data_IF_805486648786
#
_entry.id   IF_805486648786
#
_cell.length_a   1.000
_cell.length_b   1.000
_cell.length_c   1.000
_cell.angle_alpha   90.00
_cell.angle_beta   90.00
_cell.angle_gamma   90.00
#
_symmetry.space_group_name_H-M   'P 1'
#
loop_
_entity.id
_entity.type
_entity.pdbx_description
1 polymer ?
#
# COMPACT_ATOMS: atom_id res chain seq x y z
N UNK A 1 12.73 17.27 9.32
CA UNK A 1 10.88 16.99 8.74
C UNK A 1 10.32 17.07 10.07
N UNK A 2 9.38 17.72 10.18
CA UNK A 2 9.18 18.27 12.07
C UNK A 2 7.91 16.91 11.71
N UNK A 3 8.50 16.57 12.79
CA UNK A 3 7.37 15.24 13.70
C UNK A 3 6.19 15.48 13.22
N UNK A 4 5.85 16.73 14.21
CA UNK A 4 4.61 17.59 13.79
C UNK A 4 3.66 17.61 12.57
N UNK A 5 4.20 17.75 11.53
CA UNK A 5 4.18 17.51 10.58
C UNK A 5 3.07 16.10 9.91
N UNK A 6 4.32 15.50 10.26
CA UNK A 6 4.50 14.14 10.01
C UNK A 6 1.88 13.59 10.30
N UNK A 7 2.05 13.73 11.46
CA UNK A 7 0.99 13.58 12.48
C UNK A 7 -0.01 14.32 12.17
N UNK A 8 0.23 15.57 11.76
CA UNK A 8 -1.11 16.21 11.50
C UNK A 8 -1.41 15.83 9.66
N UNK A 9 -0.62 15.45 8.96
CA UNK A 9 -0.59 14.99 7.53
C UNK A 9 -1.78 13.51 7.71
N UNK A 10 -1.12 12.66 8.94
CA UNK A 10 -1.64 11.40 9.38
C UNK A 10 -3.39 11.49 9.72
N UNK A 11 -3.61 12.47 9.89
CA UNK A 11 -4.73 12.84 10.98
C UNK A 11 -5.51 13.50 10.13
N UNK A 12 -5.09 13.84 9.07
CA UNK A 12 -6.02 14.45 7.69
C UNK A 12 -6.68 13.35 7.40
N UNK A 13 -5.32 12.48 6.83
CA UNK A 13 -5.95 10.79 6.04
C UNK A 13 -6.57 10.17 6.27
N UNK A 14 -6.34 9.91 7.69
CA UNK A 14 -7.62 9.67 8.67
C UNK A 14 -8.76 9.95 8.61
N UNK A 15 -9.25 11.01 8.41
CA UNK A 15 -10.21 11.83 8.28
C UNK A 15 -11.05 11.59 7.06
N UNK A 16 -9.84 11.72 5.84
CA UNK A 16 -9.98 11.70 4.77
C UNK A 16 -10.97 10.62 3.98
N UNK A 17 -10.32 9.15 5.28
CA UNK A 17 -10.11 7.80 4.50
C UNK A 17 -11.88 7.24 5.21
N UNK A 18 -12.59 7.67 6.50
CA UNK A 18 -13.15 7.91 7.13
C UNK A 18 -14.44 8.57 6.95
N UNK A 19 -14.46 9.75 6.29
CA UNK A 19 -15.21 10.55 5.45
C UNK A 19 -15.73 9.73 4.38
N UNK A 20 -14.95 8.96 3.48
CA UNK A 20 -15.37 8.76 2.38
C UNK A 20 -15.96 7.46 2.35
N UNK A 21 -15.56 6.50 3.55
CA UNK A 21 -16.55 5.52 3.47
C UNK A 21 -17.75 5.35 3.82
N UNK A 22 -18.30 6.55 4.73
CA UNK A 22 -19.59 6.94 5.06
C UNK A 22 -20.27 7.81 3.93
N UNK A 23 -19.49 8.27 2.79
CA UNK A 23 -19.85 9.50 2.35
C UNK A 23 -20.61 8.13 0.78
N UNK A 24 -21.80 8.54 -0.06
CA UNK A 24 -22.00 8.07 -1.08
C UNK A 24 -21.42 8.82 -2.32
N UNK A 25 -20.41 9.69 -1.85
CA UNK A 25 -19.41 10.48 -3.23
C UNK A 25 -18.09 9.93 -2.80
N UNK A 26 -17.29 10.29 -3.85
CA UNK A 26 -16.09 10.48 -4.06
C UNK A 26 -15.55 11.54 -3.15
N UNK A 27 -16.19 13.15 -3.54
CA UNK A 27 -15.72 14.17 -2.91
C UNK A 27 -15.94 14.69 -1.05
N UNK A 28 -14.88 14.90 -1.12
CA UNK A 28 -14.51 15.51 0.28
C UNK A 28 -13.75 16.66 -0.23
N UNK A 29 -14.90 17.22 1.40
CA UNK A 29 -14.76 19.08 1.45
C UNK A 29 -13.44 19.72 2.53
N UNK A 30 -12.87 20.27 2.29
CA UNK A 30 -11.69 20.86 3.21
C UNK A 30 -12.59 20.89 4.43
N UNK A 31 -13.69 21.96 4.53
CA UNK A 31 -14.26 21.82 5.78
C UNK A 31 -15.17 20.45 6.55
N UNK A 32 -15.22 19.77 6.09
CA UNK A 32 -15.89 18.22 6.31
C UNK A 32 -14.24 17.55 7.24
N UNK A 33 -13.21 17.88 6.39
CA UNK A 33 -11.72 17.42 6.73
C UNK A 33 -11.49 17.85 7.85
N UNK A 34 -11.56 18.84 8.04
CA UNK A 34 -11.06 19.71 9.43
C UNK A 34 -12.03 19.63 10.13
N UNK A 35 -13.50 19.36 10.09
CA UNK A 35 -14.58 19.21 11.46
C UNK A 35 -13.95 17.31 11.72
N UNK A 36 -14.00 16.53 10.89
CA UNK A 36 -13.40 15.31 11.38
C UNK A 36 -12.40 15.52 11.76
N UNK A 37 -11.33 15.34 11.28
CA UNK A 37 -9.76 15.45 11.97
C UNK A 37 -9.65 16.47 12.89
N UNK A 38 -10.43 17.40 13.62
CA UNK A 38 -9.98 18.58 14.54
C UNK A 38 -9.24 19.45 14.29
N UNK A 39 -8.61 19.92 13.06
CA UNK A 39 -7.36 20.72 12.61
C UNK A 39 -8.31 22.07 12.04
N UNK A 40 -7.27 22.72 12.24
CA UNK A 40 -7.56 24.02 12.03
C UNK A 40 -7.88 24.52 10.29
N UNK A 41 -8.92 24.84 9.89
CA UNK A 41 -8.62 25.70 8.34
C UNK A 41 -7.14 25.92 7.89
N UNK A 42 -6.57 26.32 8.59
CA UNK A 42 -5.46 27.54 8.39
C UNK A 42 -4.38 26.38 8.33
N UNK A 43 -4.32 25.75 9.18
CA UNK A 43 -3.23 23.99 9.43
C UNK A 43 -3.93 23.31 8.29
N UNK A 44 -4.88 22.85 7.93
CA UNK A 44 -5.12 22.05 6.98
C UNK A 44 -4.75 22.47 5.68
N UNK A 45 -5.28 23.79 5.26
CA UNK A 45 -4.54 24.77 3.39
C UNK A 45 -3.51 24.47 3.76
N UNK A 46 -2.48 24.81 4.78
CA UNK A 46 -1.02 24.55 5.00
C UNK A 46 -0.51 23.34 4.07
N UNK A 47 -1.29 22.26 4.36
CA UNK A 47 -0.80 20.81 4.25
C UNK A 47 -1.45 20.48 2.75
N UNK A 48 -2.89 20.62 2.74
CA UNK A 48 -3.47 20.08 1.50
C UNK A 48 -3.71 21.33 0.80
N UNK A 49 -3.84 20.85 -0.98
CA UNK A 49 -4.36 22.03 -1.61
C UNK A 49 -5.56 21.17 -1.97
N UNK A 50 -6.20 22.69 -2.71
CA UNK A 50 -7.60 21.88 -2.83
C UNK A 50 -8.20 20.95 -3.90
N UNK A 51 -6.55 21.01 -5.00
CA UNK A 51 -6.59 19.88 -6.47
C UNK A 51 -5.99 18.21 -5.45
N UNK A 52 -5.54 18.44 -3.98
CA UNK A 52 -5.10 17.15 -3.36
C UNK A 52 -6.45 16.40 -3.03
N UNK A 53 -7.30 17.12 -1.98
CA UNK A 53 -8.44 16.93 -1.86
C UNK A 53 -9.30 16.08 -3.01
N UNK A 54 -9.40 16.65 -3.62
CA UNK A 54 -10.00 16.25 -5.64
C UNK A 54 -9.94 14.66 -5.92
N UNK A 55 -8.61 14.78 -5.70
CA UNK A 55 -8.28 13.76 -6.44
C UNK A 55 -7.77 12.56 -5.34
N UNK A 56 -7.48 12.62 -4.14
CA UNK A 56 -7.66 11.53 -2.96
C UNK A 56 -6.36 11.04 -3.63
N UNK A 57 -5.27 11.32 -4.23
CA UNK A 57 -3.95 10.99 -4.90
C UNK A 57 -3.09 11.35 -3.32
N UNK A 58 -3.13 12.51 -2.99
CA UNK A 58 -2.23 13.14 -1.98
C UNK A 58 -2.98 11.86 -0.73
N UNK A 59 -3.58 11.72 -0.28
CA UNK A 59 -3.95 11.21 0.57
C UNK A 59 -3.64 9.46 0.60
N UNK A 60 -4.34 8.65 -0.71
CA UNK A 60 -3.97 7.72 -0.84
C UNK A 60 -2.24 7.05 -0.71
N UNK A 61 -1.35 8.60 -1.14
CA UNK A 61 0.13 8.42 -1.10
C UNK A 61 0.91 8.26 0.03
N UNK A 62 -0.30 8.91 0.75
CA UNK A 62 0.08 8.76 2.85
C UNK A 62 -0.46 7.77 3.39
N UNK A 63 -1.31 6.76 3.10
CA UNK A 63 -1.43 5.60 3.39
C UNK A 63 -0.68 4.98 2.93
N UNK A 64 -0.65 4.93 1.53
CA UNK A 64 0.49 3.63 1.20
C UNK A 64 1.94 3.99 1.76
N UNK A 65 2.35 5.07 2.19
CA UNK A 65 3.55 5.24 2.72
C UNK A 65 3.81 5.41 3.98
N UNK A 66 2.57 5.23 4.56
CA UNK A 66 2.40 4.64 6.44
C UNK A 66 1.95 3.24 6.40
N UNK A 67 1.31 2.50 5.48
CA UNK A 67 1.39 1.16 5.65
C UNK A 67 2.72 0.30 5.27
N UNK A 68 3.09 0.54 4.39
CA UNK A 68 4.42 0.33 3.97
C UNK A 68 5.70 0.49 4.84
N UNK A 69 5.75 1.60 5.51
CA UNK A 69 6.69 1.74 6.66
C UNK A 69 6.36 0.52 8.27
N UNK A 70 5.10 0.61 8.43
CA UNK A 70 4.27 -0.02 9.47
C UNK A 70 4.86 -1.65 9.28
N UNK A 71 4.19 -2.30 7.96
CA UNK A 71 4.91 -3.52 7.31
C UNK A 71 6.19 -4.22 7.28
N UNK A 72 7.12 -3.19 6.62
CA UNK A 72 8.82 -2.92 6.81
C UNK A 72 8.90 -3.25 8.42
N UNK A 73 8.66 -2.12 9.51
CA UNK A 73 9.21 -2.38 10.58
C UNK A 73 9.20 -3.84 11.03
N UNK A 74 7.67 -4.09 11.05
CA UNK A 74 6.99 -5.52 11.77
C UNK A 74 7.83 -6.67 11.20
N UNK A 75 7.88 -6.39 9.65
CA UNK A 75 8.63 -7.68 9.06
C UNK A 75 10.24 -8.14 9.27
N UNK A 76 10.39 -6.92 9.63
CA UNK A 76 12.21 -6.57 10.10
C UNK A 76 12.27 -7.22 11.60
N UNK A 77 11.44 -7.16 12.56
CA UNK A 77 11.25 -7.57 13.82
C UNK A 77 11.52 -9.20 13.57
N UNK A 78 9.99 -9.44 13.21
CA UNK A 78 10.26 -10.58 12.84
C UNK A 78 11.10 -11.74 12.08
N UNK A 79 11.73 -11.31 10.87
CA UNK A 79 12.52 -11.84 10.26
C UNK A 79 14.30 -12.21 10.92
N UNK A 80 14.32 -10.57 12.42
CA UNK A 80 16.08 -10.44 13.04
C UNK A 80 15.91 -11.73 13.51
N UNK A 81 15.13 -12.80 14.18
CA UNK A 81 15.32 -13.82 14.84
C UNK A 81 15.18 -15.67 14.03
N UNK A 82 14.25 -15.14 12.94
CA UNK A 82 14.05 -16.34 11.74
C UNK A 82 15.29 -16.44 10.83
N UNK A 83 15.86 -17.58 11.04
CA UNK A 83 16.80 -18.43 10.27
C UNK A 83 16.29 -19.38 9.52
N UNK A 84 15.06 -19.50 9.69
CA UNK A 84 14.26 -21.17 9.29
C UNK A 84 13.46 -20.86 7.79
N UNK A 85 12.29 -19.30 8.04
CA UNK A 85 12.08 -19.12 6.62
C UNK A 85 12.22 -18.97 5.51
N UNK A 86 11.81 -19.32 4.58
CA UNK A 86 12.28 -18.90 3.34
C UNK A 86 12.49 -17.60 2.68
N UNK A 87 12.87 -16.87 1.37
CA UNK A 87 12.65 -15.75 1.12
C UNK A 87 11.07 -15.56 0.35
N UNK A 88 10.63 -17.29 0.19
CA UNK A 88 8.95 -17.12 -0.54
C UNK A 88 8.26 -16.82 0.78
N UNK A 89 8.68 -17.48 1.48
CA UNK A 89 7.74 -17.37 3.09
C UNK A 89 7.33 -16.03 3.30
N UNK A 90 8.93 -15.54 3.70
CA UNK A 90 9.06 -13.78 4.07
C UNK A 90 8.49 -13.12 3.35
N UNK A 91 8.35 -13.42 1.88
CA UNK A 91 7.57 -12.24 0.96
C UNK A 91 6.52 -12.43 0.92
N UNK A 92 5.84 -13.68 1.21
CA UNK A 92 4.17 -14.23 1.32
C UNK A 92 3.54 -13.27 2.31
N UNK A 93 4.34 -13.35 3.76
CA UNK A 93 3.97 -13.02 4.84
C UNK A 93 3.90 -11.18 4.91
N UNK A 94 4.90 -10.48 4.24
CA UNK A 94 4.80 -9.29 4.22
C UNK A 94 4.37 -9.16 3.20
N UNK A 95 3.85 -9.15 2.12
CA UNK A 95 2.52 -9.22 1.48
C UNK A 95 1.04 -9.39 1.62
N UNK A 96 1.02 -10.88 2.38
CA UNK A 96 0.04 -10.70 3.07
C UNK A 96 -0.75 -9.49 4.53
N UNK A 97 0.61 -9.48 5.45
CA UNK A 97 0.64 -8.19 6.54
C UNK A 97 0.35 -6.89 5.55
N UNK A 98 0.58 -6.92 4.62
CA UNK A 98 0.31 -5.99 3.66
C UNK A 98 -1.01 -5.58 3.39
N UNK A 99 -2.23 -6.30 3.37
CA UNK A 99 -3.00 -6.50 2.28
C UNK A 99 -4.28 -6.44 3.79
N UNK A 100 -3.45 -7.12 5.30
CA UNK A 100 -4.11 -7.17 6.24
C UNK A 100 -4.88 -6.05 6.56
N UNK A 101 -3.52 -4.83 6.61
CA UNK A 101 -3.30 -3.22 6.63
C UNK A 101 -4.24 -2.75 6.01
N UNK A 102 -4.51 -3.05 4.62
CA UNK A 102 -5.23 -2.60 3.52
C UNK A 102 -6.65 -2.73 3.84
N UNK A 103 -7.17 -3.62 4.40
CA UNK A 103 -8.63 -3.78 5.01
C UNK A 103 -9.24 -3.47 5.59
N UNK A 104 -8.74 -2.57 6.54
CA UNK A 104 -9.33 -1.58 7.46
C UNK A 104 -9.90 -0.22 6.47
N UNK A 105 -9.10 -0.08 5.77
CA UNK A 105 -9.43 1.02 4.09
C UNK A 105 -10.30 0.26 2.60
N UNK A 106 -10.19 -0.60 2.74
CA UNK A 106 -10.76 -1.54 1.82
C UNK A 106 -12.03 -0.73 0.94
N UNK A 107 -12.97 -0.15 1.82
CA UNK A 107 -13.95 0.29 1.01
C UNK A 107 -14.01 1.84 0.56
N UNK A 108 -13.06 2.56 1.51
CA UNK A 108 -13.20 3.68 0.77
C UNK A 108 -11.57 3.21 -0.48
N UNK A 109 -11.09 2.71 -0.61
CA UNK A 109 -10.57 2.36 -1.86
C UNK A 109 -11.35 1.59 -2.74
N UNK A 110 -11.97 1.16 -3.01
CA UNK A 110 -13.16 1.24 -3.85
C UNK A 110 -13.90 1.67 -4.15
N UNK A 111 -14.20 3.17 -3.53
CA UNK A 111 -14.82 3.85 -3.85
C UNK A 111 -13.82 5.02 -4.47
N UNK A 112 -12.26 5.02 -4.28
CA UNK A 112 -11.46 5.92 -5.36
C UNK A 112 -11.36 5.15 -6.59
N UNK A 113 -11.36 3.65 -6.30
CA UNK A 113 -10.98 3.01 -7.65
C UNK A 113 -11.59 3.24 -8.62
N UNK A 114 -13.42 3.35 -8.20
CA UNK A 114 -14.39 3.58 -9.08
C UNK A 114 -14.57 4.87 -9.66
N UNK A 115 -13.75 5.67 -9.38
CA UNK A 115 -13.81 7.20 -9.81
C UNK A 115 -12.72 7.61 -10.96
N UNK A 116 -13.36 7.32 -12.06
CA UNK A 116 -12.81 7.28 -13.60
C UNK A 116 -12.04 8.23 -14.25
N UNK A 117 -11.96 9.39 -13.66
CA UNK A 117 -11.06 10.62 -14.05
C UNK A 117 -9.97 10.73 -13.27
N UNK A 118 -9.56 9.40 -12.74
CA UNK A 118 -8.43 9.43 -11.58
C UNK A 118 -7.67 8.20 -11.96
N UNK A 119 -8.58 7.22 -12.36
CA UNK A 119 -8.24 5.98 -12.71
C UNK A 119 -6.25 5.91 -12.90
N UNK A 120 -6.34 6.12 -14.10
CA UNK A 120 -4.35 6.72 -14.66
C UNK A 120 -3.53 6.60 -13.36
N UNK A 121 -3.69 8.11 -12.90
CA UNK A 121 -2.88 8.81 -12.27
C UNK A 121 -2.83 7.99 -10.96
N UNK A 122 -3.77 7.71 -10.06
CA UNK A 122 -3.85 6.57 -9.10
C UNK A 122 -3.17 5.52 -9.43
N UNK A 123 -3.59 4.87 -10.43
CA UNK A 123 -2.39 3.55 -11.02
C UNK A 123 -0.76 3.85 -11.21
N UNK A 124 -0.44 4.62 -11.88
CA UNK A 124 0.92 5.63 -11.99
C UNK A 124 1.57 5.65 -10.54
N UNK A 125 0.91 6.69 -9.73
CA UNK A 125 1.26 6.62 -8.58
C UNK A 125 1.29 5.04 -7.15
N UNK A 126 0.42 4.51 -7.54
CA UNK A 126 0.26 3.30 -6.28
C UNK A 126 1.41 2.53 -7.05
N UNK A 127 2.01 2.45 -8.36
CA UNK A 127 2.52 1.57 -9.33
C UNK A 127 4.18 1.73 -8.83
N UNK A 128 4.27 3.49 -8.49
CA UNK A 128 6.11 3.78 -8.52
C UNK A 128 6.02 3.57 -6.63
N UNK A 129 5.30 4.25 -5.66
CA UNK A 129 5.12 3.79 -4.42
C UNK A 129 5.45 2.10 -4.00
N UNK A 130 4.68 1.15 -4.86
CA UNK A 130 4.97 -0.24 -5.11
C UNK A 130 5.91 -0.67 -5.44
N UNK A 131 6.51 -0.08 -6.58
CA UNK A 131 7.79 -0.04 -6.39
C UNK A 131 9.27 -0.46 -5.47
N UNK A 132 8.70 1.09 -4.87
CA UNK A 132 9.79 1.41 -3.47
C UNK A 132 9.55 0.27 -2.75
N UNK A 133 8.63 0.05 -2.32
CA UNK A 133 8.30 -0.80 -1.41
C UNK A 133 9.11 -2.23 -2.00
N UNK A 134 8.65 -2.76 -3.20
CA UNK A 134 8.96 -4.51 -3.08
C UNK A 134 10.84 -4.25 -3.28
N UNK A 135 11.31 -3.29 -3.94
CA UNK A 135 12.55 -2.87 -3.24
C UNK A 135 13.52 -3.11 -2.22
N UNK A 136 12.22 -2.50 -1.21
CA UNK A 136 12.83 -2.02 0.24
C UNK A 136 12.16 -3.57 0.88
N UNK A 137 11.59 -4.21 0.62
CA UNK A 137 11.44 -5.67 1.23
C UNK A 137 12.11 -6.90 0.76
N UNK A 138 12.77 -6.81 -0.70
CA UNK A 138 13.60 -7.14 -1.05
C UNK A 138 14.97 -7.69 -0.62
N UNK A 139 15.32 -6.11 -0.37
CA UNK A 139 16.57 -6.14 0.54
C UNK A 139 16.58 -6.48 2.34
N UNK A 140 15.41 -6.55 2.31
CA UNK A 140 15.30 -6.78 3.85
C UNK A 140 15.07 -8.66 4.33
N UNK A 141 14.43 -8.98 2.65
CA UNK A 141 14.55 -10.65 2.56
C UNK A 141 15.28 -11.00 2.49
N UNK A 142 16.23 -10.92 1.47
CA UNK A 142 17.76 -11.09 1.04
C UNK A 142 18.80 -10.52 1.39
N UNK A 143 19.90 -11.49 1.58
CA UNK A 143 21.16 -10.88 1.97
C UNK A 143 21.99 -10.16 0.73
N UNK A 144 21.86 -11.00 0.12
CA UNK A 144 22.82 -10.55 -1.41
C UNK A 144 21.85 -10.21 -2.86
N UNK A 145 22.27 -8.79 -3.06
CA UNK A 145 21.53 -8.71 -5.08
C UNK A 145 22.37 -8.49 -6.02
N UNK A 146 22.03 -8.90 -7.03
CA UNK A 146 22.73 -8.34 -8.02
C UNK A 146 21.46 -7.38 -8.27
N UNK A 147 22.11 -5.90 -8.89
CA UNK A 147 20.85 -4.87 -8.96
C UNK A 147 20.15 -5.27 -9.72
N UNK A 148 20.00 -5.72 -10.98
CA UNK A 148 19.38 -5.39 -12.03
C UNK A 148 18.73 -6.90 -12.28
N UNK A 149 18.74 -7.86 -10.87
CA UNK A 149 17.74 -8.82 -10.58
C UNK A 149 16.70 -8.31 -9.97
N UNK A 150 17.23 -7.44 -8.91
CA UNK A 150 16.52 -6.94 -8.15
C UNK A 150 15.45 -6.21 -8.47
N UNK A 151 15.87 -5.31 -9.91
CA UNK A 151 14.86 -4.71 -10.57
C UNK A 151 14.07 -5.25 -10.90
N UNK A 152 14.24 -6.42 -11.22
CA UNK A 152 13.26 -7.55 -12.19
C UNK A 152 12.35 -8.27 -11.14
N UNK A 153 13.07 -8.83 -9.77
CA UNK A 153 12.09 -8.90 -9.45
C UNK A 153 10.70 -8.16 -8.76
N UNK A 154 11.39 -6.80 -8.55
CA UNK A 154 10.32 -5.78 -7.94
C UNK A 154 9.44 -5.56 -8.88
N UNK A 155 9.73 -5.28 -9.88
CA UNK A 155 9.06 -5.64 -11.31
C UNK A 155 7.72 -6.46 -10.97
N UNK A 156 8.19 -7.65 -11.52
CA UNK A 156 7.55 -9.16 -10.92
C UNK A 156 6.63 -9.00 -9.74
N UNK A 157 7.24 -8.72 -8.65
CA UNK A 157 6.25 -8.61 -7.67
C UNK A 157 5.17 -7.29 -7.97
N UNK A 158 5.48 -6.02 -8.39
CA UNK A 158 4.89 -5.00 -8.86
C UNK A 158 3.27 -5.38 -9.29
N UNK A 159 3.94 -6.24 -10.71
CA UNK A 159 2.70 -7.07 -11.49
C UNK A 159 1.93 -7.41 -10.53
N UNK A 160 2.14 -8.83 -10.24
CA UNK A 160 1.32 -9.75 -9.15
C UNK A 160 0.23 -8.44 -7.93
N UNK A 161 0.86 -7.99 -7.52
CA UNK A 161 0.81 -6.96 -6.53
C UNK A 161 -0.64 -6.42 -7.10
N UNK A 162 -0.27 -5.54 -7.80
CA UNK A 162 -1.42 -4.94 -8.82
C UNK A 162 -2.67 -5.82 -9.52
N UNK A 163 -2.48 -7.01 -9.30
CA UNK A 163 -3.32 -8.08 -9.51
C UNK A 163 -3.53 -8.33 -9.18
N UNK A 164 -3.48 -8.63 -7.59
CA UNK A 164 -4.09 -8.79 -6.03
C UNK A 164 -5.02 -7.91 -5.41
N UNK A 165 -4.50 -6.62 -5.92
CA UNK A 165 -5.27 -5.71 -5.63
C UNK A 165 -6.29 -5.37 -6.24
N UNK A 166 -6.62 -5.66 -7.69
CA UNK A 166 -7.88 -6.08 -8.42
C UNK A 166 -9.00 -6.72 -7.46
N UNK A 167 -8.35 -8.34 -7.36
CA UNK A 167 -9.37 -8.97 -6.71
C UNK A 167 -9.54 -8.52 -5.13
N UNK A 168 -8.80 -7.97 -4.57
CA UNK A 168 -8.65 -7.70 -2.86
C UNK A 168 -10.07 -6.32 -3.35
N UNK A 169 -10.14 -5.66 -4.03
CA UNK A 169 -11.07 -4.74 -4.72
C UNK A 169 -12.46 -5.15 -4.94
N UNK A 170 -12.22 -6.03 -5.69
CA UNK A 170 -13.61 -6.60 -6.11
C UNK A 170 -14.39 -7.82 -5.41
N UNK A 171 -13.61 -8.15 -4.38
CA UNK A 171 -13.66 -9.37 -3.40
C UNK A 171 -15.09 -8.59 -2.53
N UNK A 172 -16.05 -9.30 -2.08
CA UNK A 172 -17.22 -8.84 -1.03
C UNK A 172 -16.80 -9.62 -0.19
N UNK A 173 -15.69 -10.99 0.01
CA UNK A 173 -15.78 -11.55 1.42
C UNK A 173 -14.93 -10.29 2.68
N UNK A 174 -15.42 -10.66 3.50
CA UNK A 174 -14.85 -10.35 5.02
C UNK A 174 -13.67 -10.71 5.56
N UNK A 175 -12.88 -11.35 4.35
CA UNK A 175 -11.44 -12.08 4.55
C UNK A 175 -10.00 -11.82 3.74
N UNK A 176 -8.78 -11.80 3.59
CA UNK A 176 -8.17 -11.67 2.23
C UNK A 176 -7.67 -13.17 1.64
N UNK A 177 -8.38 -14.00 2.23
CA UNK A 177 -7.98 -15.31 1.96
C UNK A 177 -7.95 -15.89 0.31
N UNK A 178 -8.71 -15.07 -0.38
CA UNK A 178 -8.94 -14.80 -1.60
C UNK A 178 -7.21 -14.46 -2.35
N UNK A 179 -7.03 -13.33 -1.87
CA UNK A 179 -6.09 -12.20 -2.10
C UNK A 179 -4.66 -13.52 -1.86
N UNK A 180 -4.41 -14.27 -0.45
CA UNK A 180 -3.25 -14.75 -0.05
C UNK A 180 -3.54 -16.31 -1.10
N UNK A 181 -4.22 -16.68 -1.28
CA UNK A 181 -4.25 -17.68 -2.20
C UNK A 181 -3.65 -17.01 -3.90
N UNK A 182 -4.06 -16.03 -4.24
CA UNK A 182 -3.03 -15.53 -5.68
C UNK A 182 -1.66 -15.27 -5.29
N UNK A 183 -1.92 -14.33 -3.98
CA UNK A 183 0.20 -14.46 -3.92
C UNK A 183 0.72 -15.84 -3.69
N UNK A 184 0.33 -16.92 -2.96
CA UNK A 184 0.83 -17.46 -2.42
C UNK A 184 1.08 -18.84 -4.10
N UNK A 185 0.29 -18.55 -4.87
CA UNK A 185 0.73 -19.14 -6.17
C UNK A 185 1.18 -19.04 -7.01
N UNK A 186 1.50 -17.03 -7.19
CA UNK A 186 2.25 -16.81 -8.45
C UNK A 186 3.63 -16.46 -7.61
N UNK A 187 3.97 -16.64 -6.39
CA UNK A 187 5.52 -16.22 -5.47
C UNK A 187 5.98 -17.89 -5.70
N UNK A 188 4.76 -19.22 -6.10
CA UNK A 188 5.50 -20.44 -5.74
C UNK A 188 5.91 -20.29 -7.40
N UNK A 189 5.00 -19.99 -8.37
CA UNK A 189 5.28 -19.83 -9.80
C UNK A 189 6.87 -19.47 -9.95
N UNK A 190 7.17 -18.25 -9.64
CA UNK A 190 8.58 -17.96 -9.01
C UNK A 190 9.75 -18.28 -8.65
N UNK A 191 9.37 -18.84 -7.81
CA UNK A 191 10.41 -19.66 -6.95
C UNK A 191 10.65 -20.99 -8.24
N UNK A 192 9.66 -21.82 -8.47
CA UNK A 192 10.15 -22.70 -9.51
C UNK A 192 10.27 -22.42 -10.47
N UNK A 193 10.33 -21.59 -11.35
CA UNK A 193 11.57 -20.81 -12.55
C UNK A 193 12.67 -20.28 -11.99
N UNK A 194 13.39 -20.03 -10.97
CA UNK A 194 14.39 -19.94 -9.90
C UNK A 194 14.58 -18.06 -9.70
N UNK A 195 13.53 -17.33 -9.79
CA UNK A 195 13.32 -15.86 -9.80
C UNK A 195 13.75 -15.81 -8.82
N UNK A 196 13.47 -16.00 -7.53
CA UNK A 196 13.37 -16.02 -5.78
C UNK A 196 14.68 -16.61 -5.62
N UNK A 197 15.38 -17.54 -6.39
CA UNK A 197 16.80 -18.31 -5.66
C UNK A 197 18.13 -17.60 -6.67
N UNK A 198 17.47 -17.08 -7.14
CA UNK A 198 18.65 -15.57 -8.07
C UNK A 198 19.01 -17.24 -9.13
N UNK A 199 18.87 -17.66 -9.95
CA UNK A 199 19.52 -18.85 -10.55
C UNK A 199 19.45 -18.93 -11.55
N UNK A 200 18.62 -17.30 -12.42
CA UNK A 200 18.46 -17.07 -13.69
C UNK A 200 19.76 -16.34 -14.17
#
# INVERSE_FOLDING_TARGET
MNLDNENLKWKLCEAYFSILEKSMTSEVSLDELCKVSKISLEEATRIVSDNSINNGNFFLKILISKIDKEVLSELKEDITDDTVSSTYDKLLEGLSLRFEKYFEYKQSLKKLSKNSKQKIQVFMNVFKENYTFFSNLLTLVEEEQNCGLKILKSMALNIVFTKSLEIFLKDENKDIDSVIRYLDKYLSDFEDIGLLAGVI
#
